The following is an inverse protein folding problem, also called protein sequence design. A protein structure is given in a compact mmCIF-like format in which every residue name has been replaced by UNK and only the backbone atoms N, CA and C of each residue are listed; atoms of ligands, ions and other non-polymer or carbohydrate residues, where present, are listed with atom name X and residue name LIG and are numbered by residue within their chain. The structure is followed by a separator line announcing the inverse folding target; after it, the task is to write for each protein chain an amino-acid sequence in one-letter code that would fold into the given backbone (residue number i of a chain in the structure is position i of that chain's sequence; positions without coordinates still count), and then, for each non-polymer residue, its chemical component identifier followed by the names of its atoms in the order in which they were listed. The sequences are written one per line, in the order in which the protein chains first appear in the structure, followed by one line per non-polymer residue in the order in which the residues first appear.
data_IF_342478059630
#
_entry.id   IF_342478059630
#
_cell.length_a   1.000
_cell.length_b   1.000
_cell.length_c   1.000
_cell.angle_alpha   90.00
_cell.angle_beta   90.00
_cell.angle_gamma   90.00
#
_symmetry.space_group_name_H-M   'P 1'
#
loop_
_entity.id
_entity.type
_entity.pdbx_description
1 polymer ?
#
# COMPACT_ATOMS: atom_id res chain seq x y z
N UNK A 1 -31.23 18.58 -18.68
CA UNK A 1 -29.94 19.41 -17.71
C UNK A 1 -29.20 18.50 -17.04
N UNK A 2 -28.13 18.20 -17.18
CA UNK A 2 -27.55 17.30 -16.49
C UNK A 2 -27.60 17.41 -15.36
N UNK A 3 -28.31 16.53 -14.75
CA UNK A 3 -28.12 16.09 -12.86
C UNK A 3 -26.67 15.94 -12.25
N UNK A 4 -25.74 15.81 -13.48
CA UNK A 4 -24.41 14.65 -12.44
C UNK A 4 -23.55 16.27 -12.07
N UNK A 5 -23.75 17.20 -12.79
CA UNK A 5 -22.73 18.58 -12.28
C UNK A 5 -23.10 18.73 -10.69
N UNK A 6 -24.46 19.24 -10.02
CA UNK A 6 -24.95 19.47 -9.20
C UNK A 6 -24.87 18.12 -8.29
N UNK A 7 -24.85 17.42 -8.54
CA UNK A 7 -24.79 15.87 -7.71
C UNK A 7 -23.42 15.86 -7.13
N UNK A 8 -22.14 16.13 -7.97
CA UNK A 8 -21.02 15.76 -7.94
C UNK A 8 -20.33 16.89 -7.51
N UNK A 9 -20.71 18.13 -7.25
CA UNK A 9 -21.03 19.30 -6.47
C UNK A 9 -20.90 19.11 -4.83
N UNK A 10 -22.18 18.67 -4.87
CA UNK A 10 -22.91 17.96 -3.25
C UNK A 10 -22.16 16.63 -2.72
N UNK A 11 -21.98 16.00 -3.06
CA UNK A 11 -21.00 14.89 -2.87
C UNK A 11 -19.64 15.38 -2.11
N UNK A 12 -19.04 16.18 -3.08
CA UNK A 12 -17.35 17.44 -2.61
C UNK A 12 -17.76 18.00 -1.22
N UNK A 13 -18.72 18.47 -1.52
CA UNK A 13 -18.92 19.49 -0.40
C UNK A 13 -19.56 18.53 0.97
N UNK A 14 -20.18 17.57 0.88
CA UNK A 14 -20.23 16.71 1.99
C UNK A 14 -18.43 16.13 2.92
N UNK A 15 -17.84 15.66 1.68
CA UNK A 15 -16.47 15.48 2.11
C UNK A 15 -15.45 16.85 2.72
N UNK A 16 -15.98 17.86 2.66
CA UNK A 16 -15.21 18.47 3.06
C UNK A 16 -14.87 18.80 4.92
N UNK A 17 -15.87 18.66 5.42
CA UNK A 17 -15.66 18.08 6.78
C UNK A 17 -14.50 17.35 7.43
N UNK A 18 -14.81 15.79 6.49
CA UNK A 18 -14.06 15.02 6.81
C UNK A 18 -12.15 15.51 6.13
N UNK A 19 -12.27 15.80 4.76
CA UNK A 19 -10.70 16.88 4.90
C UNK A 19 -10.62 17.65 5.74
N UNK A 20 -11.00 18.42 6.58
CA UNK A 20 -10.52 19.36 7.72
C UNK A 20 -10.24 18.79 8.70
N UNK A 21 -11.10 17.94 8.80
CA UNK A 21 -10.56 17.06 10.11
C UNK A 21 -9.02 16.35 9.93
N UNK A 22 -8.72 16.05 9.30
CA UNK A 22 -7.97 14.77 9.13
C UNK A 22 -6.43 15.84 7.74
N UNK A 23 -6.68 16.88 7.28
CA UNK A 23 -5.52 17.35 7.02
C UNK A 23 -4.76 17.80 8.09
N UNK A 24 -3.29 17.53 7.98
CA UNK A 24 -2.32 17.72 8.72
C UNK A 24 -1.80 16.31 9.80
N UNK A 25 -2.65 15.72 9.70
CA UNK A 25 -2.93 14.39 10.53
C UNK A 25 -1.81 13.12 10.08
N UNK A 26 -1.52 12.36 11.24
CA UNK A 26 -0.48 11.43 10.46
C UNK A 26 -1.35 10.23 10.84
N UNK A 27 -1.28 9.29 9.04
CA UNK A 27 -2.54 8.24 8.80
C UNK A 27 -1.23 6.87 8.97
N UNK A 28 -1.17 5.84 9.83
CA UNK A 28 0.11 4.88 9.76
C UNK A 28 -1.07 3.87 8.70
N UNK A 29 -0.62 3.57 8.02
CA UNK A 29 -1.32 2.45 6.90
C UNK A 29 -0.54 1.17 6.88
N UNK A 30 -0.54 0.09 7.21
CA UNK A 30 -0.82 -1.40 7.06
C UNK A 30 -1.53 -1.73 6.21
N UNK A 31 -0.62 -2.68 5.29
CA UNK A 31 -1.44 -4.00 4.57
C UNK A 31 -0.67 -5.23 4.23
N UNK A 32 -1.48 -6.42 3.90
CA UNK A 32 -0.86 -7.36 3.48
C UNK A 32 0.06 -7.14 2.04
N UNK A 33 1.34 -8.07 1.86
CA UNK A 33 1.37 -7.95 0.77
C UNK A 33 0.93 -8.59 -0.43
N UNK A 34 -0.31 -8.96 -0.38
CA UNK A 34 -1.49 -9.43 -1.24
C UNK A 34 -1.96 -8.55 -1.72
N UNK A 35 -1.83 -7.39 -1.43
CA UNK A 35 -2.32 -5.88 -1.37
C UNK A 35 -1.86 -5.70 -2.86
N UNK A 36 -0.59 -5.58 -3.08
CA UNK A 36 0.29 -5.85 -4.24
C UNK A 36 0.11 -6.52 -5.34
N UNK A 37 -0.30 -7.79 -5.10
CA UNK A 37 -0.65 -9.03 -6.05
C UNK A 37 -2.03 -9.34 -6.35
N UNK A 38 -2.82 -8.11 -6.32
CA UNK A 38 -4.31 -7.62 -6.68
C UNK A 38 -4.64 -6.86 -7.52
N UNK A 39 -5.07 -6.90 -8.38
CA UNK A 39 -5.78 -6.35 -9.33
C UNK A 39 -6.12 -4.68 -9.37
N UNK A 40 -6.46 -4.21 -7.93
CA UNK A 40 -6.70 -2.95 -7.80
C UNK A 40 -5.65 -2.55 -6.87
N UNK A 41 -4.05 -3.12 -6.55
CA UNK A 41 -2.90 -2.47 -6.27
C UNK A 41 -2.60 -0.71 -6.46
N UNK A 42 -3.06 -0.49 -7.98
CA UNK A 42 -3.44 0.53 -8.75
C UNK A 42 -4.46 1.71 -8.22
N UNK A 43 -5.13 1.27 -7.66
CA UNK A 43 -6.68 2.37 -7.31
C UNK A 43 -5.96 2.30 -5.94
N UNK A 44 -5.83 1.16 -4.93
CA UNK A 44 -5.11 2.00 -3.59
C UNK A 44 -4.07 2.60 -3.28
N UNK A 45 -2.72 2.61 -4.38
CA UNK A 45 -1.80 3.19 -4.52
C UNK A 45 -2.42 5.23 -4.90
N UNK A 46 -3.92 5.04 -5.27
CA UNK A 46 -4.57 6.12 -6.02
C UNK A 46 -5.25 6.58 -5.00
N UNK A 47 -5.47 6.13 -4.12
CA UNK A 47 -6.58 6.43 -2.92
C UNK A 47 -5.57 7.00 -1.99
N UNK A 48 -4.48 6.17 -1.61
CA UNK A 48 -3.30 6.78 -0.65
C UNK A 48 -2.80 8.27 -1.46
N UNK A 49 -2.66 8.23 -2.72
CA UNK A 49 -1.99 9.44 -3.52
C UNK A 49 -3.25 10.47 -3.16
N UNK A 50 -4.42 10.25 -2.98
CA UNK A 50 -5.24 11.45 -3.38
C UNK A 50 -5.25 11.73 -1.76
N UNK A 51 -5.13 10.85 -0.47
CA UNK A 51 -4.87 11.10 0.56
C UNK A 51 -3.59 12.25 0.92
N UNK A 52 -2.93 12.04 0.40
CA UNK A 52 -1.50 12.98 0.76
C UNK A 52 -1.75 14.36 0.00
N UNK A 53 -2.00 14.64 -1.39
CA UNK A 53 -3.08 15.42 -2.08
C UNK A 53 -3.88 16.53 -0.82
N UNK A 54 -4.59 15.76 -0.25
CA UNK A 54 -5.71 16.80 0.43
C UNK A 54 -5.15 17.08 1.70
N UNK A 55 -3.74 16.60 2.27
CA UNK A 55 -2.96 17.03 3.18
C UNK A 55 -2.69 15.95 4.20
N UNK A 56 -3.08 15.20 4.28
CA UNK A 56 -2.62 13.87 5.21
C UNK A 56 -1.52 13.44 5.49
N UNK A 57 -0.27 13.33 6.03
CA UNK A 57 0.49 13.02 6.18
C UNK A 57 0.57 11.19 6.36
N UNK A 58 1.45 10.32 5.08
CA UNK A 58 1.38 8.95 5.10
C UNK A 58 2.49 8.62 5.65
N UNK A 59 1.94 7.47 6.42
CA UNK A 59 3.24 6.96 7.07
C UNK A 59 2.43 4.73 6.48
N UNK A 60 3.12 4.57 5.56
CA UNK A 60 2.86 3.11 4.68
C UNK A 60 3.61 1.87 5.58
N UNK A 61 3.48 0.93 5.58
CA UNK A 61 4.16 0.01 6.15
C UNK A 61 3.37 -1.67 5.24
N UNK A 62 4.03 -1.75 3.87
CA UNK A 62 3.44 -2.72 3.19
C UNK A 62 4.40 -4.37 4.04
N UNK A 63 3.42 -5.26 3.92
CA UNK A 63 3.75 -6.57 4.15
C UNK A 63 4.21 -6.69 3.02
N UNK A 64 5.15 -7.89 3.29
CA UNK A 64 6.16 -8.35 1.80
C UNK A 64 5.80 -10.31 1.67
N UNK A 65 4.71 -10.38 2.49
CA UNK A 65 4.74 -12.42 2.92
C UNK A 65 4.56 -13.06 1.58
N UNK A 66 3.54 -12.58 0.49
CA UNK A 66 3.94 -13.86 -0.56
C UNK A 66 5.17 -13.73 -1.48
N UNK A 67 5.95 -12.10 -1.57
CA UNK A 67 6.79 -12.09 -2.53
C UNK A 67 7.94 -12.83 -1.69
N UNK A 68 8.07 -12.97 -0.48
CA UNK A 68 9.14 -13.70 0.54
C UNK A 68 8.73 -15.35 -0.16
N UNK A 69 7.63 -15.73 0.28
CA UNK A 69 7.40 -17.20 -0.10
C UNK A 69 7.81 -17.62 -1.17
N UNK A 70 7.15 -17.09 -2.31
CA UNK A 70 8.08 -16.90 -3.77
C UNK A 70 9.27 -17.44 -3.61
N UNK A 71 9.95 -16.35 -3.19
CA UNK A 71 11.69 -16.74 -3.53
C UNK A 71 12.39 -17.62 -2.21
N UNK A 72 11.46 -17.85 -1.43
CA UNK A 72 12.05 -19.19 -0.37
C UNK A 72 11.55 -20.48 -1.40
N UNK A 73 10.39 -20.34 -2.52
CA UNK A 73 9.90 -21.34 -2.95
C UNK A 73 10.69 -21.35 -3.82
N UNK A 74 11.15 -20.63 -4.77
CA UNK A 74 12.17 -20.45 -6.00
C UNK A 74 13.69 -21.31 -5.31
N UNK A 75 13.90 -20.57 -4.32
CA UNK A 75 15.68 -21.56 -3.65
C UNK A 75 15.29 -22.79 -3.12
N UNK A 76 13.99 -23.49 -3.21
CA UNK A 76 14.23 -24.42 -2.31
C UNK A 76 14.10 -24.47 -0.28
N UNK A 77 14.01 -23.15 0.11
CA UNK A 77 14.23 -22.83 1.33
C UNK A 77 12.92 -23.69 2.16
N UNK A 78 12.92 -24.39 2.93
CA UNK A 78 11.67 -24.38 3.85
C UNK A 78 10.78 -23.29 4.20
N UNK A 79 9.68 -23.04 4.42
CA UNK A 79 9.00 -22.32 4.81
C UNK A 79 8.28 -23.24 6.08
N UNK A 80 8.97 -22.48 7.36
CA UNK A 80 8.05 -22.99 8.49
C UNK A 80 7.38 -21.62 9.51
N UNK A 81 6.69 -21.77 10.26
CA UNK A 81 6.10 -20.61 10.90
C UNK A 81 5.39 -21.51 12.12
N UNK A 82 5.90 -20.65 13.43
CA UNK A 82 5.66 -21.17 14.96
C UNK A 82 4.76 -19.69 15.33
N UNK A 83 3.61 -20.39 16.10
CA UNK A 83 2.90 -19.31 16.36
C UNK A 83 2.30 -18.20 15.67
N UNK A 84 2.86 -18.36 14.14
CA UNK A 84 2.12 -17.10 13.44
C UNK A 84 3.62 -16.30 12.90
N UNK A 85 4.73 -16.64 13.29
CA UNK A 85 6.00 -16.09 13.12
C UNK A 85 6.33 -16.76 12.21
N UNK A 86 7.11 -15.78 10.91
CA UNK A 86 8.33 -17.14 10.36
C UNK A 86 9.46 -17.08 10.73
N UNK A 87 9.94 -18.97 10.87
CA UNK A 87 11.13 -18.95 10.78
C UNK A 87 12.45 -18.45 9.75
N UNK A 88 13.04 -17.53 10.60
CA UNK A 88 13.69 -17.07 9.48
C UNK A 88 15.29 -17.28 9.69
N UNK A 89 15.90 -18.24 8.98
CA UNK A 89 17.13 -18.04 9.07
C UNK A 89 17.70 -17.01 8.18
N UNK A 90 19.80 -17.64 8.15
CA UNK A 90 20.18 -16.53 7.52
C UNK A 90 19.75 -16.35 6.48
N UNK A 91 19.67 -17.65 5.62
CA UNK A 91 19.37 -17.88 4.00
C UNK A 91 17.92 -17.59 3.47
N UNK A 92 16.53 -17.69 4.57
CA UNK A 92 15.38 -16.87 4.45
C UNK A 92 15.62 -15.29 4.60
N UNK A 93 16.61 -14.80 5.47
CA UNK A 93 16.78 -13.71 5.56
C UNK A 93 16.89 -12.83 4.23
N UNK A 94 18.08 -13.46 3.86
CA UNK A 94 18.30 -13.15 2.07
C UNK A 94 17.35 -13.06 1.00
N UNK A 95 16.37 -14.20 1.04
CA UNK A 95 15.33 -13.85 0.24
C UNK A 95 14.13 -12.67 0.96
N UNK A 96 14.64 -12.23 2.12
CA UNK A 96 13.27 -11.42 3.05
C UNK A 96 13.58 -10.00 2.51
N UNK A 97 15.18 -9.80 2.70
CA UNK A 97 15.57 -8.50 2.62
C UNK A 97 15.46 -7.94 0.54
N UNK A 98 15.80 -9.50 -0.32
CA UNK A 98 15.58 -9.07 -1.56
C UNK A 98 13.94 -8.69 -2.05
N UNK A 99 13.29 -9.53 -1.43
CA UNK A 99 11.17 -9.27 -1.33
C UNK A 99 10.99 -7.83 -0.87
N UNK A 100 11.76 -7.33 0.19
CA UNK A 100 10.76 -6.23 0.88
C UNK A 100 11.92 -5.09 -0.06
N UNK A 101 12.90 -5.31 -0.31
CA UNK A 101 13.23 -4.12 -1.47
C UNK A 101 12.80 -4.16 -2.81
N UNK A 102 12.02 -5.68 -3.33
CA UNK A 102 11.61 -5.60 -4.30
C UNK A 102 10.19 -4.78 -4.18
N UNK A 103 9.39 -4.90 -3.35
CA UNK A 103 8.41 -4.51 -2.43
C UNK A 103 8.05 -2.81 -2.83
N UNK A 104 9.31 -2.03 -1.90
CA UNK A 104 9.58 -0.42 -2.02
C UNK A 104 9.78 -0.27 -3.29
N UNK A 105 10.39 -0.43 -4.28
CA UNK A 105 10.57 0.18 -5.51
C UNK A 105 9.10 -0.38 -6.30
N UNK A 106 8.78 -1.18 -6.38
CA UNK A 106 7.38 -1.48 -6.82
C UNK A 106 6.26 -0.28 -6.32
N UNK A 107 6.07 -0.15 -4.70
CA UNK A 107 5.39 1.04 -4.77
C UNK A 107 5.86 2.60 -4.97
N UNK A 108 7.04 2.64 -4.88
CA UNK A 108 7.77 3.88 -5.49
C UNK A 108 7.44 3.84 -6.86
N UNK A 109 7.64 3.08 -7.56
CA UNK A 109 6.95 3.63 -8.71
C UNK A 109 5.58 3.79 -9.27
N UNK A 110 5.11 2.96 -8.35
CA UNK A 110 3.29 3.06 -8.07
C UNK A 110 3.26 4.54 -7.83
N UNK A 111 3.47 4.93 -6.73
CA UNK A 111 3.45 6.14 -6.35
C UNK A 111 3.98 7.61 -7.18
N UNK A 112 5.34 7.21 -7.93
CA UNK A 112 5.55 7.98 -8.78
C UNK A 112 4.68 8.40 -10.22
N UNK A 113 3.63 7.36 -10.97
CA UNK A 113 2.66 7.98 -11.58
C UNK A 113 1.50 8.45 -11.11
N UNK A 114 1.67 8.00 -9.47
CA UNK A 114 0.14 8.41 -9.08
C UNK A 114 -0.23 9.89 -8.40
N UNK A 115 1.26 10.60 -8.26
CA UNK A 115 0.97 12.12 -7.85
C UNK A 115 0.47 13.00 -9.34
N UNK A 116 -0.79 13.68 -9.12
CA UNK A 116 -0.90 14.20 -9.61
C UNK A 116 0.21 15.78 -10.23
N UNK A 117 0.50 15.76 -12.01
CA UNK A 117 1.23 17.09 -11.74
C UNK A 117 0.08 18.17 -12.24
#
# INVERSE_FOLDING_TARGET
MDESLPRLVNWFRHSSPFIHAHRGRTFVVSFGGEALNSDNAAGLIHDLALLSGLGVRLVIVPGARPQIERRLNERGTGIEYVDGLRVTSAEALDCVQQAVGSVRLELEALFSMGLAN
#
